data_IF_156952626984
#
_entry.id   IF_156952626984
#
_cell.length_a   1.000
_cell.length_b   1.000
_cell.length_c   1.000
_cell.angle_alpha   90.00
_cell.angle_beta   90.00
_cell.angle_gamma   90.00
#
_symmetry.space_group_name_H-M   'P 1'
#
loop_
_entity.id
_entity.type
_entity.pdbx_description
1 polymer ?
#
# COMPACT_ATOMS: atom_id res chain seq x y z
N UNK A 1 15.98 12.16 7.12
CA UNK A 1 16.86 11.48 6.64
C UNK A 1 16.51 10.31 6.01
N UNK A 2 16.57 10.23 4.53
CA UNK A 2 16.43 9.33 3.33
C UNK A 2 17.25 7.92 3.46
N UNK A 3 16.61 6.98 3.68
CA UNK A 3 17.36 5.23 3.96
C UNK A 3 17.08 5.18 2.44
N UNK A 4 16.18 5.18 1.86
CA UNK A 4 16.53 4.72 0.57
C UNK A 4 15.08 4.59 -0.61
N UNK A 5 14.73 4.85 -1.64
CA UNK A 5 14.09 4.91 -2.41
C UNK A 5 14.19 4.49 -4.05
N UNK A 6 12.73 4.07 -4.68
CA UNK A 6 13.35 4.29 -5.94
C UNK A 6 12.08 4.40 -6.91
N UNK A 7 12.25 4.83 -8.30
CA UNK A 7 11.76 5.83 -9.33
C UNK A 7 11.05 5.03 -10.18
N UNK A 8 10.03 4.82 -10.39
CA UNK A 8 9.38 4.18 -11.75
C UNK A 8 9.93 2.79 -11.94
N UNK A 9 9.92 1.79 -10.95
CA UNK A 9 9.89 0.54 -10.93
C UNK A 9 9.10 -0.18 -11.70
N UNK A 10 9.77 -1.22 -12.66
CA UNK A 10 9.12 -2.27 -13.09
C UNK A 10 8.37 -2.64 -11.58
N UNK A 11 7.17 -3.85 -12.18
CA UNK A 11 6.62 -4.77 -10.88
C UNK A 11 7.72 -5.63 -10.26
N UNK A 12 8.54 -6.50 -11.02
CA UNK A 12 9.81 -7.07 -10.14
C UNK A 12 10.01 -6.41 -9.00
N UNK A 13 10.86 -4.77 -9.44
CA UNK A 13 11.51 -4.49 -8.66
C UNK A 13 10.73 -3.91 -7.48
N UNK A 14 9.91 -3.66 -8.13
CA UNK A 14 8.59 -2.39 -6.90
C UNK A 14 8.71 -3.92 -5.81
N UNK A 15 8.23 -5.23 -5.89
CA UNK A 15 7.71 -6.31 -5.28
C UNK A 15 9.17 -6.03 -3.86
N UNK A 16 10.29 -6.62 -5.04
CA UNK A 16 11.94 -6.50 -4.22
C UNK A 16 11.85 -5.93 -3.46
N UNK A 17 11.61 -4.38 -3.56
CA UNK A 17 11.91 -3.33 -2.59
C UNK A 17 11.26 -3.04 -1.68
N UNK A 18 9.34 -3.28 -1.83
CA UNK A 18 8.40 -3.08 -0.74
C UNK A 18 8.98 -4.34 0.09
N UNK A 19 9.36 -5.42 -0.37
CA UNK A 19 9.34 -6.63 0.57
C UNK A 19 10.56 -6.33 1.27
N UNK A 20 11.87 -5.73 0.86
CA UNK A 20 13.01 -5.31 1.89
C UNK A 20 12.79 -4.93 2.61
N UNK A 21 11.74 -3.52 2.16
CA UNK A 21 11.68 -2.35 3.26
C UNK A 21 10.56 -2.99 4.48
N UNK A 22 9.51 -3.98 3.70
CA UNK A 22 8.98 -4.05 5.16
C UNK A 22 9.83 -5.06 6.16
N UNK A 23 10.71 -5.56 5.96
CA UNK A 23 11.57 -6.49 6.75
C UNK A 23 12.24 -5.30 7.98
N UNK A 24 12.35 -4.00 7.83
CA UNK A 24 12.92 -3.17 8.57
C UNK A 24 11.74 -2.28 8.98
N UNK A 25 12.19 -2.88 10.83
CA UNK A 25 10.99 -2.19 12.19
C UNK A 25 11.58 -1.11 11.88
N UNK A 26 10.30 -0.22 12.36
CA UNK A 26 11.06 1.51 12.56
C UNK A 26 10.86 2.04 11.47
N UNK A 27 10.49 2.11 10.29
CA UNK A 27 10.84 2.44 9.23
C UNK A 27 9.13 3.10 8.61
N UNK A 28 9.55 4.02 7.89
CA UNK A 28 8.14 4.57 7.27
C UNK A 28 7.94 4.16 6.31
N UNK A 29 7.39 3.68 5.69
CA UNK A 29 7.17 2.96 4.02
C UNK A 29 6.07 4.11 3.31
N UNK A 30 6.49 4.53 2.50
CA UNK A 30 5.38 5.34 1.34
C UNK A 30 5.55 5.50 0.24
N UNK A 31 4.39 4.70 -0.72
CA UNK A 31 4.28 4.79 -1.67
C UNK A 31 3.52 5.47 -2.51
N UNK A 32 3.59 6.51 -3.88
CA UNK A 32 2.63 7.15 -4.40
C UNK A 32 3.06 7.32 -5.95
N UNK A 33 2.03 7.07 -6.50
CA UNK A 33 1.38 6.61 -7.89
C UNK A 33 0.34 6.13 -8.06
N UNK A 34 0.50 5.80 -9.06
CA UNK A 34 -1.15 5.08 -9.71
C UNK A 34 -1.51 3.81 -9.34
N UNK A 35 -2.46 3.56 -9.09
CA UNK A 35 -2.79 2.25 -8.75
C UNK A 35 -4.70 2.02 -8.12
N UNK A 36 -4.69 0.46 -8.49
CA UNK A 36 -6.16 0.10 -8.00
C UNK A 36 -6.27 0.17 -6.45
N UNK A 37 -7.36 0.36 -5.68
CA UNK A 37 -7.24 0.60 -4.40
C UNK A 37 -9.25 -0.45 -3.98
N UNK A 38 -8.59 -1.53 -3.36
CA UNK A 38 -9.44 -2.10 -2.16
C UNK A 38 -9.67 -2.21 -1.12
N UNK A 39 -10.62 -2.14 -0.93
CA UNK A 39 -11.12 -2.31 0.70
C UNK A 39 -12.65 -2.78 1.35
N UNK A 40 -12.90 -3.03 2.33
CA UNK A 40 -13.99 -3.68 2.62
C UNK A 40 -15.26 -1.99 2.31
N UNK A 41 -16.31 -2.61 1.66
CA UNK A 41 -16.80 -1.67 1.42
C UNK A 41 -16.58 -0.91 -0.35
N UNK A 42 -15.18 -1.26 -0.68
CA UNK A 42 -15.04 -0.76 -1.77
C UNK A 42 -14.18 -1.90 -2.96
N UNK A 43 -14.76 -2.11 -3.83
CA UNK A 43 -14.13 -3.31 -4.63
C UNK A 43 -13.46 -2.43 -5.96
N UNK A 44 -12.51 -2.87 -6.47
CA UNK A 44 -11.43 -2.06 -7.20
C UNK A 44 -12.28 -2.77 -8.73
N UNK A 45 -12.57 -1.57 -9.78
CA UNK A 45 -12.68 -1.77 -10.58
C UNK A 45 -12.31 -0.66 -11.61
N UNK A 46 -12.40 -0.08 -12.96
CA UNK A 46 -12.07 0.79 -13.07
C UNK A 46 -12.14 2.13 -12.85
N UNK A 47 -12.93 2.12 -12.25
CA UNK A 47 -13.37 3.68 -11.23
C UNK A 47 -12.49 4.06 -10.01
N UNK A 48 -11.90 2.41 -9.56
CA UNK A 48 -10.81 3.05 -8.44
C UNK A 48 -9.24 3.20 -8.73
N UNK A 49 -9.21 2.90 -9.95
CA UNK A 49 -7.65 3.69 -10.79
C UNK A 49 -7.34 5.28 -10.25
N UNK A 50 -6.58 5.12 -9.83
CA UNK A 50 -6.06 7.14 -9.54
C UNK A 50 -4.58 6.89 -9.18
N UNK A 51 -4.45 8.37 -9.09
CA UNK A 51 -3.43 8.58 -8.22
C UNK A 51 -3.40 8.82 -6.29
N UNK A 52 -2.69 7.77 -5.96
CA UNK A 52 -2.98 7.85 -4.42
C UNK A 52 -1.38 7.45 -3.56
N UNK A 53 -1.38 7.69 -2.54
CA UNK A 53 -0.37 7.54 -1.66
C UNK A 53 -0.74 6.60 -0.63
N UNK A 54 -0.24 5.82 -0.24
CA UNK A 54 -0.01 4.86 0.62
C UNK A 54 0.96 5.06 1.47
N UNK A 55 0.70 4.68 2.74
CA UNK A 55 1.84 5.19 4.06
C UNK A 55 1.58 4.03 5.10
N UNK A 56 2.85 3.56 5.21
CA UNK A 56 2.81 2.12 6.52
C UNK A 56 3.55 2.83 7.15
N UNK A 57 3.12 3.10 8.40
CA UNK A 57 3.96 4.20 9.59
C UNK A 57 4.67 3.00 10.93
N UNK A 58 6.00 3.32 10.95
CA UNK A 58 6.35 1.95 12.01
C UNK A 58 5.29 1.59 13.43
N UNK A 59 4.38 2.16 13.82
CA UNK A 59 3.18 1.82 14.33
C UNK A 59 1.98 0.90 13.78
N UNK A 60 2.43 0.49 12.57
CA UNK A 60 1.96 -0.46 11.78
C UNK A 60 0.87 0.19 11.50
N UNK A 61 0.27 1.44 11.75
CA UNK A 61 -0.93 1.96 11.20
C UNK A 61 -1.05 2.10 9.40
N UNK A 62 -1.62 2.21 8.53
CA UNK A 62 -1.55 2.08 7.17
C UNK A 62 -3.01 3.16 6.73
N UNK A 63 -2.37 4.32 6.12
CA UNK A 63 -3.28 5.22 5.44
C UNK A 63 -3.11 5.64 3.89
N UNK A 64 -4.13 5.61 3.45
CA UNK A 64 -4.82 5.58 2.01
C UNK A 64 -5.22 6.62 1.77
N UNK A 65 -4.21 7.72 1.04
CA UNK A 65 -4.60 9.17 0.42
C UNK A 65 -4.92 9.00 -0.94
N UNK A 66 -6.44 9.54 -1.57
CA UNK A 66 -6.56 9.87 -2.64
C UNK A 66 -5.64 11.38 -3.44
N UNK A 67 -6.23 11.36 -4.28
CA UNK A 67 -5.65 12.69 -4.77
C UNK A 67 -6.26 13.97 -4.25
N UNK A 68 -6.98 14.16 -3.89
CA UNK A 68 -8.01 15.66 -3.19
C UNK A 68 -8.61 14.53 -2.10
N UNK A 69 -8.72 15.78 -0.80
CA UNK A 69 -9.38 15.69 0.20
C UNK A 69 -8.05 15.88 1.10
N UNK A 70 -8.39 15.99 2.26
CA UNK A 70 -7.24 16.48 3.61
C UNK A 70 -7.73 14.95 4.39
N UNK A 71 -8.87 14.40 4.49
CA UNK A 71 -8.86 12.76 5.23
C UNK A 71 -8.78 11.85 4.21
N UNK A 72 -7.97 10.91 5.12
CA UNK A 72 -7.31 9.28 4.19
C UNK A 72 -8.78 8.81 4.02
N UNK A 73 -8.80 8.31 2.45
CA UNK A 73 -9.81 7.27 1.97
C UNK A 73 -9.91 6.35 2.69
N UNK A 74 -8.91 5.45 3.57
CA UNK A 74 -9.33 4.33 3.92
C UNK A 74 -8.15 4.59 5.42
N UNK A 75 -8.18 3.77 6.54
CA UNK A 75 -7.04 3.79 7.46
C UNK A 75 -7.01 2.33 7.79
N UNK A 76 -6.20 1.87 8.58
CA UNK A 76 -6.12 0.96 9.25
C UNK A 76 -5.41 0.71 11.01
N UNK A 77 -5.51 1.16 11.92
CA UNK A 77 -4.72 1.49 13.05
C UNK A 77 -3.81 0.29 13.30
N UNK A 78 -4.08 -1.13 12.87
CA UNK A 78 -2.77 -2.20 13.66
C UNK A 78 -3.04 -3.03 12.37
N UNK A 79 -2.07 -2.84 11.14
CA UNK A 79 -1.81 -4.00 9.75
C UNK A 79 -0.52 -4.86 11.02
N UNK A 80 -1.29 -6.11 11.04
CA UNK A 80 -0.54 -7.29 11.19
C UNK A 80 0.44 -7.86 10.27
N UNK A 81 -0.17 -8.10 9.10
CA UNK A 81 0.71 -8.68 7.73
C UNK A 81 0.20 -7.62 6.81
N UNK A 82 1.27 -7.46 5.92
CA UNK A 82 1.24 -6.77 4.59
C UNK A 82 2.43 -7.22 3.43
N UNK A 83 1.76 -8.72 2.94
CA UNK A 83 2.64 -9.40 1.83
C UNK A 83 2.24 -8.43 0.71
N UNK A 84 3.35 -8.36 -0.12
CA UNK A 84 3.20 -7.92 -1.41
C UNK A 84 3.93 -9.28 -2.61
N UNK A 85 3.15 -9.32 -3.67
CA UNK A 85 3.54 -10.27 -4.16
C UNK A 85 3.18 -9.38 -5.83
N UNK A 86 3.57 -10.70 -6.70
CA UNK A 86 3.53 -10.06 -8.32
C UNK A 86 1.82 -10.92 -8.67
N UNK A 87 0.66 -10.45 -8.85
CA UNK A 87 -0.33 -10.57 -9.63
C UNK A 87 -0.66 -10.02 -10.84
N UNK A 88 -1.06 -10.60 -12.39
CA UNK A 88 -1.13 -10.54 -13.50
C UNK A 88 -0.32 -9.18 -14.06
N UNK A 89 0.74 -8.97 -13.35
CA UNK A 89 2.31 -8.32 -14.03
C UNK A 89 2.39 -6.75 -13.27
N UNK A 90 1.60 -6.54 -12.53
CA UNK A 90 1.55 -5.80 -11.04
C UNK A 90 2.15 -6.06 -9.83
N UNK A 91 2.70 -5.41 -9.05
CA UNK A 91 2.99 -5.56 -7.59
C UNK A 91 1.79 -5.03 -6.72
N UNK A 92 1.23 -6.13 -5.98
CA UNK A 92 0.01 -6.05 -5.14
C UNK A 92 0.47 -6.24 -3.37
N UNK A 93 0.08 -4.74 -2.60
CA UNK A 93 0.58 -5.03 -1.59
C UNK A 93 -1.17 -5.34 -0.72
N UNK A 94 -1.04 -6.38 -0.50
CA UNK A 94 -2.48 -6.37 0.62
C UNK A 94 -2.24 -6.19 2.09
N UNK A 95 -2.76 -5.24 2.90
CA UNK A 95 -2.65 -4.93 4.68
C UNK A 95 -3.70 -6.32 5.01
N UNK A 96 -3.61 -6.45 5.74
CA UNK A 96 -4.72 -7.33 6.54
C UNK A 96 -4.61 -7.30 8.25
N UNK A 97 -5.41 -7.24 9.65
CA UNK A 97 -5.27 -7.61 10.42
C UNK A 97 -6.65 -8.72 10.98
N UNK A 98 -6.47 -9.53 11.66
CA UNK A 98 -7.21 -10.64 12.00
C UNK A 98 -8.62 -10.46 12.78
N UNK A 99 -8.31 -9.06 13.86
CA UNK A 99 -9.43 -9.10 14.97
C UNK A 99 -9.12 -7.66 15.42
N UNK A 100 -10.48 -6.96 15.05
CA UNK A 100 -11.48 -7.32 14.09
C UNK A 100 -10.36 -7.37 12.79
N UNK A 101 -11.42 -8.40 11.78
CA UNK A 101 -10.90 -8.61 10.30
C UNK A 101 -11.13 -7.43 9.42
N UNK A 102 -10.00 -6.93 9.50
CA UNK A 102 -9.89 -5.33 8.00
C UNK A 102 -8.78 -6.02 7.09
N UNK A 103 -9.03 -5.35 6.06
CA UNK A 103 -7.88 -5.24 5.08
C UNK A 103 -7.93 -4.11 4.18
N UNK A 104 -6.80 -4.19 3.42
CA UNK A 104 -7.25 -3.28 2.03
C UNK A 104 -5.60 -3.56 0.97
N UNK A 105 -6.14 -3.51 0.17
CA UNK A 105 -4.99 -3.77 -1.22
C UNK A 105 -5.00 -2.63 -1.54
N UNK A 106 -3.57 -2.46 -2.28
CA UNK A 106 -3.30 -1.92 -3.46
C UNK A 106 -2.40 -2.42 -4.74
N UNK A 107 -3.00 -2.30 -6.17
CA UNK A 107 -2.26 -3.09 -7.00
C UNK A 107 -1.42 -1.64 -8.04
N UNK A 108 -0.63 -1.96 -7.77
CA UNK A 108 0.42 -0.43 -8.25
C UNK A 108 0.48 -0.69 -9.96
N UNK A 109 -0.03 0.06 -10.87
CA UNK A 109 -0.18 0.42 -12.09
C UNK A 109 1.09 0.81 -12.98
#
# INVERSE_FOLDING_TARGET
MLLSWIEDPNADDLVAFLNDELRQPGRWLQVAGEMEVEYPGRAANMESAGDYLLILKPDASLQIHAARGIKPLNWQPQVENAPVMQDGGRAVLHAERRSPAEWARGAFL
#
